data_IF_114775909478
#
_entry.id   IF_114775909478
#
_cell.length_a   1.000
_cell.length_b   1.000
_cell.length_c   1.000
_cell.angle_alpha   90.00
_cell.angle_beta   90.00
_cell.angle_gamma   90.00
#
_symmetry.space_group_name_H-M   'P 1'
#
loop_
_entity.id
_entity.type
_entity.pdbx_description
1 polymer ?
#
# COMPACT_ATOMS: atom_id res chain seq x y z
N UNK A 1 -3.87 0.90 34.38
CA UNK A 1 -2.89 1.80 34.72
C UNK A 1 -2.46 2.33 33.77
N UNK A 2 -1.09 3.63 33.62
CA UNK A 2 -0.36 3.72 32.91
C UNK A 2 0.96 3.49 32.95
N UNK A 3 1.84 3.02 32.08
CA UNK A 3 2.92 2.62 32.64
C UNK A 3 4.12 3.42 31.31
N UNK A 4 4.82 3.76 32.17
CA UNK A 4 6.09 5.06 31.74
C UNK A 4 6.03 6.50 31.85
N UNK A 5 6.66 7.56 31.25
CA UNK A 5 6.16 8.75 31.37
C UNK A 5 5.32 9.65 30.74
N UNK A 6 4.75 10.22 31.44
CA UNK A 6 3.74 11.77 30.63
C UNK A 6 2.92 11.48 29.71
N UNK A 7 2.39 9.53 30.52
CA UNK A 7 0.91 9.37 29.56
C UNK A 7 -0.34 10.15 30.25
N UNK A 8 -1.29 10.55 29.28
CA UNK A 8 -2.45 11.03 30.17
C UNK A 8 -3.72 10.03 29.34
N UNK A 9 -4.36 9.83 30.47
CA UNK A 9 -4.93 9.04 29.54
C UNK A 9 -5.42 7.84 30.75
N UNK A 10 -5.91 6.80 30.16
CA UNK A 10 -5.82 4.83 30.47
C UNK A 10 -4.99 4.11 29.60
N UNK A 11 -4.23 3.13 30.32
CA UNK A 11 -3.83 1.97 30.12
C UNK A 11 -3.03 2.30 28.97
N UNK A 12 -2.48 3.09 28.66
CA UNK A 12 -1.12 3.65 27.81
C UNK A 12 0.16 2.99 28.49
N UNK A 13 1.20 2.80 27.90
CA UNK A 13 2.68 1.93 27.61
C UNK A 13 3.17 2.74 26.76
N UNK A 14 4.50 3.38 27.90
CA UNK A 14 5.53 4.38 27.21
C UNK A 14 5.54 6.25 27.05
N UNK A 15 5.78 7.20 26.48
CA UNK A 15 5.74 8.01 26.22
C UNK A 15 4.97 9.20 25.81
N UNK A 16 4.76 10.10 27.09
CA UNK A 16 3.78 11.23 26.17
C UNK A 16 2.34 10.26 25.07
N UNK A 17 1.70 9.48 25.86
CA UNK A 17 0.87 9.36 24.77
C UNK A 17 -0.43 10.20 25.13
N UNK A 18 -1.32 9.87 24.79
CA UNK A 18 -3.26 11.26 25.12
C UNK A 18 -4.15 10.03 24.62
N UNK A 19 -4.79 9.59 25.73
CA UNK A 19 -5.73 8.84 25.24
C UNK A 19 -5.83 7.36 26.14
N UNK A 20 -6.25 6.31 25.05
CA UNK A 20 -6.82 5.00 25.63
C UNK A 20 -6.23 4.11 24.89
N UNK A 21 -5.64 2.89 25.91
CA UNK A 21 -4.64 1.54 25.55
C UNK A 21 -3.59 2.28 24.12
N UNK A 22 -2.61 2.82 23.96
CA UNK A 22 -1.83 3.55 23.08
C UNK A 22 -0.40 2.94 23.86
N UNK A 23 0.47 2.11 22.78
CA UNK A 23 1.72 2.08 23.04
C UNK A 23 2.65 2.40 22.23
N UNK A 24 3.55 2.65 22.78
CA UNK A 24 4.40 3.83 22.06
C UNK A 24 5.39 5.05 22.49
N UNK A 25 5.15 5.54 21.58
CA UNK A 25 6.19 7.61 21.92
C UNK A 25 4.74 8.34 20.94
N UNK A 26 4.49 9.55 21.72
CA UNK A 26 3.57 10.57 21.35
C UNK A 26 2.28 10.19 20.73
N UNK A 27 1.76 8.84 21.00
CA UNK A 27 0.67 8.43 20.36
C UNK A 27 -0.50 9.30 20.92
N UNK A 28 -1.69 9.82 20.14
CA UNK A 28 -3.03 11.01 20.31
C UNK A 28 -4.39 9.71 20.08
N UNK A 29 -5.48 9.51 20.77
CA UNK A 29 -6.77 8.85 20.47
C UNK A 29 -6.33 7.03 20.99
N UNK A 30 -6.72 6.95 20.18
CA UNK A 30 -6.90 5.48 21.13
C UNK A 30 -6.42 3.69 20.49
N UNK A 31 -5.93 2.89 21.02
CA UNK A 31 -5.87 1.32 20.50
C UNK A 31 -4.02 2.15 19.65
N UNK A 32 -3.26 3.12 19.32
CA UNK A 32 -2.61 2.57 18.26
C UNK A 32 -0.59 2.44 19.13
N UNK A 33 0.04 1.90 18.65
CA UNK A 33 1.29 1.26 18.52
C UNK A 33 2.10 1.97 17.66
N UNK A 34 3.27 2.43 18.20
CA UNK A 34 4.59 3.19 17.47
C UNK A 34 4.49 4.75 18.11
N UNK A 35 5.11 5.31 16.55
CA UNK A 35 5.46 6.84 16.88
C UNK A 35 4.61 7.97 16.52
N UNK A 36 3.98 8.77 17.37
CA UNK A 36 3.33 9.98 16.89
C UNK A 36 1.91 9.68 16.01
N UNK A 37 1.46 8.69 16.48
CA UNK A 37 -0.18 8.39 15.50
C UNK A 37 -1.26 9.07 16.27
N UNK A 38 -2.17 9.49 15.41
CA UNK A 38 -3.47 10.19 15.79
C UNK A 38 -4.53 9.16 15.12
N UNK A 39 -5.69 9.59 16.08
CA UNK A 39 -7.09 8.73 15.65
C UNK A 39 -6.75 7.19 16.20
N UNK A 40 -7.24 6.02 15.84
CA UNK A 40 -7.67 4.73 16.47
C UNK A 40 -7.11 4.21 15.90
N UNK A 41 -6.97 2.40 16.37
CA UNK A 41 -5.87 1.67 15.59
C UNK A 41 -4.91 1.83 14.95
N UNK A 42 -3.72 2.35 14.86
CA UNK A 42 -2.99 2.76 13.97
C UNK A 42 -2.15 2.07 14.41
N UNK A 43 -0.78 1.20 13.33
CA UNK A 43 0.23 0.93 14.01
C UNK A 43 1.55 1.16 12.84
N UNK A 44 2.38 1.81 13.19
CA UNK A 44 3.64 2.32 12.94
C UNK A 44 3.81 3.73 12.96
N UNK A 45 3.98 4.57 12.16
CA UNK A 45 4.39 6.13 12.59
C UNK A 45 4.01 6.91 11.06
N UNK A 46 3.73 8.12 12.62
CA UNK A 46 2.81 8.79 11.86
C UNK A 46 1.50 9.21 11.26
N UNK A 47 1.00 8.53 11.31
CA UNK A 47 -0.27 7.61 10.74
C UNK A 47 -1.05 8.78 11.14
N UNK A 48 -2.14 8.94 10.93
CA UNK A 48 -3.53 10.04 11.20
C UNK A 48 -4.65 9.17 10.62
N UNK A 49 -5.89 9.24 11.15
CA UNK A 49 -7.22 8.58 11.29
C UNK A 49 -7.21 6.89 11.70
N UNK A 50 -7.65 5.90 11.26
CA UNK A 50 -8.20 4.65 11.60
C UNK A 50 -7.50 3.61 11.07
N UNK A 51 -7.13 2.63 11.73
CA UNK A 51 -6.58 1.25 11.25
C UNK A 51 -5.57 1.50 10.44
N UNK A 52 -4.48 2.08 10.45
CA UNK A 52 -3.60 2.57 8.98
C UNK A 52 -2.03 2.02 9.87
N UNK A 53 -1.60 0.35 8.98
CA UNK A 53 -0.63 -0.29 9.62
C UNK A 53 0.72 -0.10 8.76
N UNK A 54 0.81 1.68 8.35
CA UNK A 54 1.66 2.28 7.50
C UNK A 54 2.43 3.13 8.57
N UNK A 55 3.59 3.53 7.83
CA UNK A 55 4.13 4.66 7.80
C UNK A 55 3.77 5.87 6.83
N UNK A 56 3.19 7.63 8.23
CA UNK A 56 3.01 8.39 7.11
C UNK A 56 1.91 8.51 6.37
N UNK A 57 0.80 7.88 6.70
CA UNK A 57 -0.80 7.88 6.27
C UNK A 57 -1.11 8.69 6.47
N UNK A 58 -1.74 9.60 5.99
CA UNK A 58 -2.84 11.28 6.55
C UNK A 58 -4.47 11.03 6.21
N UNK A 59 -4.65 9.69 5.72
CA UNK A 59 -5.55 9.37 5.13
C UNK A 59 -6.21 8.10 6.00
N UNK A 60 -7.26 6.92 6.24
CA UNK A 60 -7.79 5.67 6.37
C UNK A 60 -6.99 4.99 4.79
N UNK A 61 -6.00 4.39 5.29
CA UNK A 61 -6.11 2.99 4.04
C UNK A 61 -6.45 1.78 4.56
N UNK A 62 -6.50 0.83 3.65
CA UNK A 62 -6.51 -0.50 3.63
C UNK A 62 -5.99 -1.13 4.97
N UNK A 63 -6.60 -1.84 5.51
CA UNK A 63 -6.26 -2.79 6.82
C UNK A 63 -5.34 -3.62 6.32
N UNK A 64 -5.30 -4.30 5.25
CA UNK A 64 -4.34 -4.58 4.77
C UNK A 64 -2.93 -4.43 3.98
N UNK A 65 -3.09 -2.65 4.09
CA UNK A 65 -1.89 -2.23 3.35
C UNK A 65 -1.39 -1.74 4.80
N UNK A 66 0.42 -2.13 4.32
CA UNK A 66 1.25 -1.70 5.50
C UNK A 66 2.68 -1.10 4.90
N UNK A 67 3.41 -0.87 5.14
CA UNK A 67 5.13 -0.33 4.80
C UNK A 67 4.49 1.52 4.27
N UNK A 68 5.77 2.12 3.45
CA UNK A 68 5.86 3.16 3.31
C UNK A 68 5.38 4.18 1.84
N UNK A 69 4.34 4.41 1.62
CA UNK A 69 3.47 5.41 0.86
C UNK A 69 2.78 4.52 0.07
N UNK A 70 2.38 3.01 0.18
CA UNK A 70 1.46 2.18 -0.43
C UNK A 70 0.37 2.70 -0.94
N UNK A 71 -0.96 2.38 -1.60
CA UNK A 71 -1.94 3.14 -1.53
C UNK A 71 -2.89 1.42 -2.54
N UNK A 72 -3.78 1.39 -1.93
CA UNK A 72 -4.12 0.70 -2.56
C UNK A 72 -5.14 -0.58 -1.47
N UNK A 73 -5.33 -1.99 -1.73
CA UNK A 73 -6.36 -2.75 -0.70
C UNK A 73 -5.02 -3.93 -0.65
N UNK A 74 -4.28 -4.44 0.31
CA UNK A 74 -2.99 -5.88 0.44
C UNK A 74 -2.54 -5.42 0.05
N UNK A 75 -1.68 -3.82 0.01
CA UNK A 75 -0.15 -3.71 -0.71
C UNK A 75 0.43 -3.22 0.33
N UNK A 76 1.81 -3.95 0.39
CA UNK A 76 3.43 -4.06 0.91
C UNK A 76 4.27 -3.49 0.47
N UNK A 77 5.37 -3.57 1.27
CA UNK A 77 6.48 -2.93 0.65
C UNK A 77 6.73 -1.05 0.24
N UNK A 78 7.16 -0.96 -0.36
CA UNK A 78 7.41 0.76 -0.54
C UNK A 78 7.20 1.19 -1.90
N UNK A 79 6.18 2.32 -1.88
CA UNK A 79 5.68 2.94 -3.00
C UNK A 79 4.79 2.35 -4.00
N UNK A 80 4.20 1.39 -3.31
CA UNK A 80 3.45 0.92 -4.75
C UNK A 80 1.58 0.87 -4.63
N UNK A 81 1.59 1.01 -5.58
CA UNK A 81 0.17 1.97 -5.90
C UNK A 81 -0.91 1.15 -7.09
N UNK A 82 -1.99 0.82 -6.10
CA UNK A 82 -2.97 0.22 -7.39
C UNK A 82 -4.04 1.02 -7.06
N UNK A 83 -4.39 1.59 -8.70
CA UNK A 83 -5.72 2.93 -8.41
C UNK A 83 -6.40 2.77 -9.67
N UNK A 84 -7.39 3.27 -9.88
CA UNK A 84 -8.58 2.79 -10.85
C UNK A 84 -9.64 2.69 -10.76
N UNK A 85 -10.58 1.68 -11.30
CA UNK A 85 -12.01 0.81 -11.22
C UNK A 85 -12.19 -0.14 -10.01
N UNK A 86 -13.47 -0.80 -10.16
CA UNK A 86 -13.58 -2.02 -9.57
C UNK A 86 -12.79 -2.40 -7.95
N UNK A 87 -11.98 -2.78 -8.31
CA UNK A 87 -10.79 -3.58 -7.47
C UNK A 87 -9.28 -2.95 -7.65
N UNK A 88 -8.37 -2.91 -6.30
CA UNK A 88 -7.13 -1.65 -6.65
C UNK A 88 -6.46 -2.35 -5.62
N UNK A 89 -5.63 -3.48 -5.94
CA UNK A 89 -4.65 -4.47 -4.85
C UNK A 89 -4.03 -4.78 -5.31
N UNK A 90 -3.43 -6.06 -4.31
CA UNK A 90 -2.46 -7.58 -4.02
C UNK A 90 -1.20 -6.90 -4.92
N UNK A 91 -0.27 -6.16 -4.16
CA UNK A 91 0.82 -5.34 -5.09
C UNK A 91 1.92 -5.47 -3.50
N UNK A 92 2.89 -6.15 -3.83
CA UNK A 92 3.79 -6.01 -2.86
C UNK A 92 5.49 -5.70 -3.66
N UNK A 93 6.79 -5.69 -2.64
CA UNK A 93 7.95 -5.19 -2.96
C UNK A 93 8.08 -3.73 -3.45
N UNK A 94 8.47 -3.07 -4.13
CA UNK A 94 9.29 -1.56 -4.63
C UNK A 94 8.63 -1.23 -5.88
N UNK A 95 7.68 0.37 -5.75
CA UNK A 95 7.42 1.14 -6.73
C UNK A 95 6.70 0.23 -8.20
N UNK A 96 6.18 -0.42 -7.82
CA UNK A 96 4.91 -1.33 -8.60
C UNK A 96 4.05 -0.34 -8.61
N UNK A 97 3.12 0.01 -9.98
CA UNK A 97 2.05 0.52 -10.17
C UNK A 97 1.32 -0.15 -10.98
N UNK A 98 -0.47 0.51 -10.89
CA UNK A 98 -1.32 -0.85 -11.83
C UNK A 98 -2.33 0.11 -11.39
N UNK A 99 -3.00 0.39 -12.58
CA UNK A 99 -4.07 1.54 -13.39
C UNK A 99 -4.35 1.21 -14.44
N UNK A 100 -5.81 1.60 -14.57
CA UNK A 100 -6.66 1.71 -16.43
C UNK A 100 -7.30 0.54 -16.27
N UNK A 101 -7.31 -0.50 -15.43
CA UNK A 101 -8.50 -1.07 -15.77
C UNK A 101 -9.56 -0.65 -14.83
N UNK A 102 -10.86 -1.05 -15.61
CA UNK A 102 -12.52 -0.91 -15.13
C UNK A 102 -12.26 -1.72 -13.75
N UNK A 103 -12.11 -3.01 -14.06
CA UNK A 103 -12.56 -3.95 -12.96
C UNK A 103 -11.55 -4.51 -12.25
N UNK A 104 -10.68 -4.32 -12.37
CA UNK A 104 -8.95 -4.61 -11.57
C UNK A 104 -7.90 -4.15 -11.89
N UNK A 105 -7.12 -3.63 -11.28
CA UNK A 105 -5.33 -2.82 -11.41
C UNK A 105 -4.70 -3.65 -9.94
N UNK A 106 -3.75 -4.18 -10.47
CA UNK A 106 -3.31 -4.93 -9.42
C UNK A 106 -2.30 -6.30 -9.51
N UNK A 107 -2.11 -6.78 -8.38
CA UNK A 107 -1.43 -8.36 -9.04
C UNK A 107 -0.02 -8.19 -9.25
N UNK A 108 0.70 -7.44 -8.88
CA UNK A 108 1.97 -7.36 -9.08
C UNK A 108 3.22 -7.18 -7.77
N UNK A 109 3.86 -8.14 -8.30
CA UNK A 109 5.57 -7.83 -7.41
C UNK A 109 6.56 -7.74 -7.81
N UNK A 110 7.56 -7.59 -6.92
CA UNK A 110 9.26 -7.28 -7.70
C UNK A 110 9.47 -6.35 -7.63
N UNK A 111 10.24 -4.98 -8.74
CA UNK A 111 10.71 -3.85 -8.61
C UNK A 111 10.29 -3.15 -9.80
N UNK A 112 9.98 -1.78 -10.00
CA UNK A 112 9.33 -1.20 -10.39
C UNK A 112 8.26 -1.65 -11.99
N UNK A 113 7.43 -2.44 -11.43
CA UNK A 113 6.76 -3.44 -12.28
C UNK A 113 5.73 -2.19 -12.83
N UNK A 114 5.07 -1.50 -14.23
CA UNK A 114 3.74 -0.89 -14.44
C UNK A 114 2.72 -1.56 -14.79
N UNK A 115 1.68 -1.97 -14.21
CA UNK A 115 0.75 -2.32 -15.06
C UNK A 115 -0.31 -1.71 -15.63
N UNK A 116 -0.57 -1.52 -17.03
CA UNK A 116 -1.07 -1.05 -18.02
C UNK A 116 -2.37 -1.68 -18.67
N UNK A 117 -3.44 -0.87 -18.86
CA UNK A 117 -4.54 -1.92 -19.28
C UNK A 117 -4.70 -2.53 -21.16
N UNK A 118 -4.34 -3.60 -21.42
CA UNK A 118 -4.55 -4.51 -22.39
C UNK A 118 -5.28 -5.70 -22.42
N UNK A 119 -5.42 -6.07 -23.57
CA UNK A 119 -6.27 -7.36 -23.45
C UNK A 119 -5.34 -8.44 -23.21
N UNK A 120 -6.09 -9.16 -22.14
CA UNK A 120 -5.32 -10.88 -20.98
C UNK A 120 -6.40 -11.66 -21.38
N UNK A 121 -5.45 -12.17 -22.45
CA UNK A 121 -6.37 -13.49 -23.19
C UNK A 121 -6.48 -14.71 -22.57
N UNK A 122 -6.95 -15.56 -22.10
CA UNK A 122 -8.24 -16.00 -22.86
C UNK A 122 -9.24 -15.20 -21.83
N UNK A 123 -8.88 -14.77 -20.51
CA UNK A 123 -9.65 -14.59 -19.32
C UNK A 123 -10.03 -12.66 -19.65
N UNK A 124 -9.72 -12.16 -20.35
CA UNK A 124 -10.29 -10.50 -20.60
C UNK A 124 -10.02 -9.98 -21.96
N UNK A 125 -10.58 -11.03 -23.18
CA UNK A 125 -10.17 -10.36 -24.40
C UNK A 125 -10.49 -9.21 -24.73
N UNK A 126 -11.05 -7.64 -23.78
CA UNK A 126 -11.12 -6.72 -23.83
C UNK A 126 -10.26 -5.80 -23.58
N UNK A 127 -9.38 -5.39 -23.92
CA UNK A 127 -8.41 -3.83 -23.03
C UNK A 127 -9.57 -2.93 -22.67
N UNK A 128 -8.91 -2.58 -21.22
CA UNK A 128 -9.86 -1.70 -20.25
C UNK A 128 -10.37 -2.53 -19.26
N UNK A 129 -10.40 -3.45 -19.34
CA UNK A 129 -10.90 -4.14 -18.27
C UNK A 129 -9.89 -4.52 -16.55
N UNK A 130 -8.86 -5.08 -17.23
CA UNK A 130 -7.79 -5.41 -16.23
C UNK A 130 -6.16 -4.73 -16.29
N UNK A 131 -5.29 -4.09 -15.10
CA UNK A 131 -4.45 -3.69 -15.32
C UNK A 131 -3.16 -4.46 -14.13
N UNK A 132 -1.92 -5.20 -14.70
CA UNK A 132 -0.97 -5.68 -14.26
C UNK A 132 -1.05 -7.51 -14.41
N UNK A 133 -0.81 -7.87 -13.14
CA UNK A 133 -0.92 -9.67 -13.19
C UNK A 133 0.16 -9.56 -13.27
N UNK A 134 1.68 -9.35 -13.50
CA UNK A 134 3.10 -10.25 -13.26
C UNK A 134 3.70 -10.03 -12.10
N UNK A 135 4.80 -10.63 -12.43
CA UNK A 135 6.51 -10.55 -11.51
C UNK A 135 7.49 -9.70 -11.97
N UNK A 136 8.44 -9.35 -11.20
CA UNK A 136 9.67 -9.33 -11.97
C UNK A 136 10.07 -7.97 -11.74
N UNK A 137 11.27 -7.34 -12.68
CA UNK A 137 12.00 -6.36 -12.75
C UNK A 137 11.64 -5.59 -13.95
N UNK A 138 11.04 -4.22 -13.52
CA UNK A 138 10.98 -3.29 -14.72
C UNK A 138 10.39 -3.75 -16.09
N UNK A 139 8.96 -4.11 -15.22
CA UNK A 139 7.94 -4.91 -16.71
C UNK A 139 7.03 -3.54 -16.57
N UNK A 140 6.55 -3.69 -18.28
CA UNK A 140 5.24 -2.99 -18.47
C UNK A 140 4.06 -4.13 -19.00
N UNK A 141 3.11 -3.61 -18.93
CA UNK A 141 2.09 -4.57 -19.79
C UNK A 141 0.48 -4.89 -18.71
N UNK A 142 0.37 -6.22 -19.58
CA UNK A 142 -0.81 -7.44 -18.04
C UNK A 142 -0.44 -8.38 -18.78
N UNK A 143 0.31 -9.04 -17.47
CA UNK A 143 0.16 -10.95 -17.90
C UNK A 143 1.63 -11.06 -17.93
N UNK A 144 2.54 -10.32 -17.62
CA UNK A 144 3.61 -10.36 -17.21
C UNK A 144 4.79 -11.49 -16.31
N UNK A 145 5.84 -12.17 -16.71
CA UNK A 145 7.08 -12.69 -15.78
C UNK A 145 8.44 -12.49 -16.43
N UNK A 146 9.07 -11.79 -15.73
CA UNK A 146 10.32 -11.66 -15.91
C UNK A 146 11.09 -10.51 -15.31
N UNK A 147 12.68 -10.43 -16.52
CA UNK A 147 13.24 -9.06 -16.21
C UNK A 147 12.85 -8.51 -17.86
N UNK A 148 12.63 -7.07 -17.57
CA UNK A 148 12.22 -6.39 -18.67
C UNK A 148 11.66 -7.02 -19.70
N UNK A 149 10.41 -6.04 -20.03
CA UNK A 149 9.62 -6.29 -21.14
C UNK A 149 10.45 -5.55 -22.38
N UNK A 150 10.83 -6.17 -22.89
CA UNK A 150 12.06 -4.82 -23.88
C UNK A 150 10.71 -5.02 -25.25
N UNK A 151 9.40 -5.34 -25.33
CA UNK A 151 8.67 -4.73 -26.12
C UNK A 151 8.34 -3.45 -26.30
N UNK A 152 8.78 -2.39 -25.57
CA UNK A 152 8.68 -0.91 -25.36
C UNK A 152 9.96 -0.32 -25.75
N UNK A 153 11.27 -1.11 -25.26
CA UNK A 153 12.87 -0.48 -25.22
C UNK A 153 12.97 -0.79 -26.74
N UNK A 154 12.26 -1.77 -27.55
CA UNK A 154 12.50 -2.18 -29.32
C UNK A 154 11.97 -1.48 -29.74
N UNK A 155 11.04 -0.53 -29.47
CA UNK A 155 9.68 0.37 -30.03
C UNK A 155 10.50 1.90 -30.05
N UNK A 156 11.37 1.70 -29.22
CA UNK A 156 12.06 3.52 -28.64
C UNK A 156 13.73 3.36 -29.36
N UNK A 157 14.48 1.70 -30.07
CA UNK A 157 15.36 1.86 -30.63
C UNK A 157 15.40 1.53 -32.28
N UNK A 158 13.83 2.57 -32.85
CA UNK A 158 14.07 1.68 -34.37
C UNK A 158 13.69 3.11 -34.91
#
# INVERSE_FOLDING_TARGET
>A
MDTGIGNSGAYSTGFGNSGVVNTGFGNSGQFNTGFGNSGSVNTGAWNSGNFNTTVGSTTDVSATTSGFGNTGTNVSGFNNSASGGGVNGNISGFFNRASGGSAQNGNLSGLFNTGVSVAYLPFFPVPGVVSGFGSGVLNTGTGFIGLFNIAQLLKQLG
#
